data_IF_890378178229
#
_entry.id   IF_890378178229
#
_cell.length_a   1.000
_cell.length_b   1.000
_cell.length_c   1.000
_cell.angle_alpha   90.00
_cell.angle_beta   90.00
_cell.angle_gamma   90.00
#
_symmetry.space_group_name_H-M   'P 1'
#
loop_
_entity.id
_entity.type
_entity.pdbx_description
1 polymer ?
#
# COMPACT_ATOMS: atom_id res chain seq x y z
N UNK A 1 -11.35 8.59 -12.74
CA UNK A 1 -9.88 8.06 -12.93
C UNK A 1 -9.80 7.04 -11.64
N UNK A 2 -9.34 5.86 -12.39
CA UNK A 2 -8.88 4.71 -11.77
C UNK A 2 -8.08 4.70 -10.80
N UNK A 3 -8.31 4.14 -9.54
CA UNK A 3 -7.34 4.20 -8.15
C UNK A 3 -6.74 2.85 -8.28
N UNK A 4 -5.95 2.04 -8.63
CA UNK A 4 -5.78 0.70 -8.53
C UNK A 4 -4.87 0.58 -6.98
N UNK A 5 -5.34 -0.50 -6.46
CA UNK A 5 -4.58 -1.07 -5.17
C UNK A 5 -2.71 -1.72 -5.45
N UNK A 6 -2.40 -0.78 -5.09
CA UNK A 6 -0.92 -0.94 -5.80
C UNK A 6 -0.22 -1.45 -4.34
N UNK A 7 -0.03 -1.34 -3.41
CA UNK A 7 0.36 -2.21 -2.07
C UNK A 7 -0.55 -2.07 -0.59
N UNK A 8 -0.44 -3.06 -0.30
CA UNK A 8 -0.76 -3.46 0.86
C UNK A 8 0.36 -3.48 2.10
N UNK A 9 -0.38 -2.39 3.38
CA UNK A 9 0.60 -2.27 4.62
C UNK A 9 -0.24 -3.08 5.26
N UNK A 10 0.64 -4.20 6.07
CA UNK A 10 -0.21 -4.87 7.28
C UNK A 10 0.53 -4.50 8.47
N UNK A 11 0.29 -3.97 9.67
CA UNK A 11 0.73 -3.56 10.84
C UNK A 11 0.65 -4.71 11.73
N UNK A 12 1.86 -5.06 12.18
CA UNK A 12 2.00 -6.14 13.13
C UNK A 12 2.14 -5.84 14.41
N UNK A 13 1.75 -6.77 15.81
CA UNK A 13 2.01 -6.06 17.05
C UNK A 13 0.85 -5.78 17.72
N UNK A 14 -0.29 -5.52 17.23
CA UNK A 14 -1.56 -4.62 17.44
C UNK A 14 -1.41 -3.20 17.40
N UNK A 15 -0.34 -2.85 16.20
CA UNK A 15 -0.11 -1.57 15.87
C UNK A 15 -1.45 -0.93 14.44
N UNK A 16 -1.30 0.48 14.61
CA UNK A 16 -2.31 0.74 14.25
C UNK A 16 -1.99 2.40 14.05
N UNK A 17 -1.71 2.57 12.51
CA UNK A 17 -1.54 3.93 11.63
C UNK A 17 -2.86 4.69 11.22
N UNK A 18 -2.83 5.73 11.61
CA UNK A 18 -4.33 6.43 11.02
C UNK A 18 -4.12 6.75 9.69
N UNK A 19 -5.23 6.39 8.69
CA UNK A 19 -5.09 6.78 7.67
C UNK A 19 -5.47 7.96 7.09
N UNK A 20 -5.29 8.96 7.68
CA UNK A 20 -4.56 10.27 7.05
C UNK A 20 -3.63 10.02 7.66
N UNK A 21 -2.16 9.93 8.25
CA UNK A 21 -0.77 9.79 8.14
C UNK A 21 -0.64 9.20 7.33
N UNK A 22 -0.85 7.83 7.24
CA UNK A 22 -0.61 7.07 5.73
C UNK A 22 -1.22 7.82 4.87
N UNK A 23 -2.08 8.24 4.21
CA UNK A 23 -2.65 8.73 3.23
C UNK A 23 -1.50 10.32 3.01
N UNK A 24 -1.14 11.22 3.92
CA UNK A 24 -0.19 12.21 3.11
C UNK A 24 1.54 11.26 3.48
N UNK A 25 2.23 10.63 4.31
CA UNK A 25 2.79 9.63 3.48
C UNK A 25 3.28 9.44 2.33
N UNK A 26 2.11 8.64 1.77
CA UNK A 26 1.96 7.77 0.34
C UNK A 26 1.80 9.04 -0.75
N UNK A 27 1.28 10.21 -0.20
CA UNK A 27 1.05 10.90 -1.65
C UNK A 27 2.27 11.81 -1.56
N UNK A 28 3.01 12.27 -0.34
CA UNK A 28 4.27 12.53 -0.63
C UNK A 28 5.02 11.43 -1.15
N UNK A 29 5.50 10.31 -0.55
CA UNK A 29 6.08 8.85 -1.53
C UNK A 29 5.75 8.71 -3.02
N UNK A 30 4.33 9.23 -3.34
CA UNK A 30 3.76 8.87 -4.84
C UNK A 30 4.41 10.32 -5.56
N UNK A 31 4.69 11.44 -4.69
CA UNK A 31 4.36 12.80 -5.38
C UNK A 31 3.74 13.22 -6.26
N UNK A 32 2.54 12.89 -5.59
CA UNK A 32 1.39 12.84 -6.43
C UNK A 32 -0.17 13.18 -5.63
N UNK A 33 -1.10 14.07 -5.59
CA UNK A 33 -2.00 14.19 -4.48
C UNK A 33 -3.53 13.44 -5.07
N UNK A 34 -3.50 12.48 -6.15
CA UNK A 34 -4.19 11.54 -6.61
C UNK A 34 -3.76 10.46 -5.84
N UNK A 35 -3.28 9.93 -4.49
CA UNK A 35 -3.43 9.26 -3.76
C UNK A 35 -4.49 8.93 -2.81
N UNK A 36 -4.79 7.62 -2.52
CA UNK A 36 -5.93 7.30 -1.60
C UNK A 36 -5.56 5.94 -0.60
N UNK A 37 -5.89 5.97 0.55
CA UNK A 37 -5.85 4.69 1.64
C UNK A 37 -6.60 4.18 2.10
N UNK A 38 -7.00 2.93 2.05
CA UNK A 38 -8.18 2.24 2.93
C UNK A 38 -7.69 1.74 3.75
N UNK A 39 -8.30 1.78 5.21
CA UNK A 39 -8.24 0.99 6.25
C UNK A 39 -8.73 -0.03 6.22
N UNK A 40 -8.45 -1.44 6.21
CA UNK A 40 -9.04 -2.57 6.50
C UNK A 40 -8.64 -2.81 7.87
N UNK A 41 -9.53 -2.71 8.80
CA UNK A 41 -9.44 -3.21 10.30
C UNK A 41 -10.49 -4.23 10.35
N UNK A 42 -10.19 -5.61 10.65
CA UNK A 42 -11.00 -6.45 11.22
C UNK A 42 -10.74 -7.03 12.36
N UNK A 43 -11.86 -7.44 13.22
CA UNK A 43 -11.93 -7.50 14.41
C UNK A 43 -11.48 -8.43 14.93
N UNK A 44 -9.96 -8.37 15.81
CA UNK A 44 -9.62 -9.52 15.77
C UNK A 44 -8.32 -9.92 15.04
N UNK A 45 -8.39 -9.10 14.24
CA UNK A 45 -7.04 -9.17 13.26
C UNK A 45 -6.24 -8.13 13.06
N UNK A 46 -4.80 -8.23 12.93
CA UNK A 46 -3.91 -7.31 12.54
C UNK A 46 -4.47 -6.26 11.41
N UNK A 47 -4.30 -4.92 11.60
CA UNK A 47 -4.37 -4.07 10.68
C UNK A 47 -4.39 -3.73 9.44
N UNK A 48 -4.78 -4.30 8.39
CA UNK A 48 -4.36 -4.00 7.16
C UNK A 48 -4.76 -2.52 6.57
N UNK A 49 -3.90 -1.74 5.71
CA UNK A 49 -3.93 -0.70 4.89
C UNK A 49 -3.79 -0.97 3.14
N UNK A 50 -4.71 -0.62 2.59
CA UNK A 50 -4.82 -0.66 0.91
C UNK A 50 -4.32 0.78 0.74
N UNK A 51 -3.26 0.77 0.02
CA UNK A 51 -2.79 1.97 -0.61
C UNK A 51 -3.18 2.11 -2.37
N UNK A 52 -4.07 2.96 -2.47
CA UNK A 52 -4.45 3.28 -3.99
C UNK A 52 -3.68 4.57 -4.71
N UNK A 53 -3.00 3.96 -5.71
CA UNK A 53 -2.85 5.06 -6.47
C UNK A 53 -2.73 4.86 -7.84
N UNK A 54 -2.91 6.25 -8.59
CA UNK A 54 -3.25 6.03 -10.25
C UNK A 54 -2.26 5.28 -10.84
N UNK A 55 -2.93 4.51 -12.26
CA UNK A 55 -2.37 3.85 -13.02
C UNK A 55 -1.05 4.58 -13.77
N UNK A 56 -1.39 5.33 -14.05
CA UNK A 56 -0.14 6.34 -14.54
C UNK A 56 1.29 6.88 -13.51
N UNK A 57 1.38 6.30 -12.47
CA UNK A 57 2.54 6.19 -11.43
C UNK A 57 3.55 6.27 -12.50
N UNK A 58 4.30 6.69 -12.60
CA UNK A 58 5.81 6.82 -13.58
C UNK A 58 6.56 6.14 -12.45
N UNK A 59 6.69 5.98 -11.67
CA UNK A 59 7.97 5.00 -10.32
C UNK A 59 7.05 4.52 -9.34
N UNK A 60 6.41 3.77 -9.55
CA UNK A 60 5.41 2.69 -7.99
C UNK A 60 6.63 1.86 -7.58
N UNK A 61 7.78 1.58 -8.02
CA UNK A 61 8.93 0.76 -7.02
C UNK A 61 9.42 1.79 -5.90
N UNK A 62 9.60 3.26 -6.37
CA UNK A 62 10.44 4.55 -5.84
C UNK A 62 9.21 4.74 -4.63
N UNK A 63 7.99 4.91 -5.18
CA UNK A 63 6.59 4.96 -3.92
C UNK A 63 6.82 4.22 -3.01
N UNK A 64 7.22 2.36 -3.34
CA UNK A 64 7.63 1.56 -2.70
C UNK A 64 8.34 1.62 -1.61
N UNK A 65 9.60 2.06 -2.17
CA UNK A 65 10.93 2.08 -1.20
C UNK A 65 10.82 3.67 0.06
N UNK A 66 10.16 4.75 -1.03
CA UNK A 66 9.68 5.54 0.02
C UNK A 66 8.74 5.44 1.32
N UNK A 67 7.48 4.64 1.00
CA UNK A 67 7.23 4.20 1.84
C UNK A 67 7.31 3.30 2.85
N UNK A 68 8.04 2.39 2.50
CA UNK A 68 9.07 1.35 3.73
C UNK A 68 9.48 2.43 4.52
N UNK A 69 10.16 3.18 3.75
CA UNK A 69 11.58 3.74 4.55
C UNK A 69 10.98 4.61 5.37
N UNK A 70 9.64 5.42 5.28
CA UNK A 70 8.81 6.45 6.10
C UNK A 70 8.32 5.82 7.11
N UNK A 71 7.86 4.50 6.86
CA UNK A 71 7.16 3.93 8.15
C UNK A 71 8.44 3.20 8.97
N UNK A 72 9.85 2.70 8.62
CA UNK A 72 10.55 2.24 9.33
C UNK A 72 10.93 3.24 10.30
N UNK A 73 11.77 4.90 9.59
CA UNK A 73 11.67 6.18 10.32
C UNK A 73 10.56 6.60 11.09
N UNK A 74 9.42 5.97 10.86
CA UNK A 74 8.56 5.97 11.88
C UNK A 74 8.84 5.05 13.36
N UNK A 75 9.60 3.98 13.03
CA UNK A 75 9.31 2.86 13.91
C UNK A 75 8.48 1.98 14.30
N UNK A 76 7.77 2.24 13.04
CA UNK A 76 6.61 0.75 12.81
C UNK A 76 7.22 -0.80 12.37
N UNK A 77 6.65 -1.57 13.13
CA UNK A 77 6.85 -2.83 12.53
C UNK A 77 5.72 -2.87 11.38
N UNK A 78 5.79 -3.46 10.15
CA UNK A 78 4.94 -3.71 8.89
C UNK A 78 5.31 -4.67 8.10
N UNK A 79 4.71 -5.12 7.41
CA UNK A 79 4.82 -5.83 6.27
C UNK A 79 3.68 -5.24 5.22
N UNK A 80 5.19 -4.71 4.00
CA UNK A 80 4.50 -4.19 2.75
C UNK A 80 4.60 -5.47 1.81
N UNK A 81 3.29 -5.87 1.11
CA UNK A 81 2.87 -6.41 0.12
C UNK A 81 2.88 -5.92 -1.26
N UNK A 82 3.54 -5.80 -2.26
CA UNK A 82 3.15 -5.25 -3.44
C UNK A 82 2.04 -6.33 -4.37
N UNK A 83 1.01 -5.54 -4.72
CA UNK A 83 0.05 -6.03 -5.49
C UNK A 83 0.26 -6.03 -7.14
N UNK A 84 1.37 -5.25 -7.25
CA UNK A 84 1.28 -5.06 -8.82
C UNK A 84 2.38 -6.21 -9.23
N UNK A 85 2.97 -6.93 -8.43
CA UNK A 85 3.66 -8.55 -8.37
C UNK A 85 2.60 -9.45 -8.41
N UNK A 86 1.10 -9.54 -8.73
CA UNK A 86 0.13 -10.22 -9.22
C UNK A 86 0.57 -10.10 -11.02
N UNK A 87 0.87 -11.46 -11.05
CA UNK A 87 1.27 -11.93 -12.65
C UNK A 87 -0.41 -12.00 -12.74
N UNK A 88 -1.03 -11.61 -14.24
CA UNK A 88 -1.80 -11.83 -14.59
C UNK A 88 -2.87 -13.14 -14.10
N UNK A 89 -3.83 -13.31 -13.80
CA UNK A 89 -4.88 -14.43 -13.78
C UNK A 89 -3.86 -15.35 -14.97
N UNK A 90 -3.29 -16.35 -14.37
CA UNK A 90 -2.34 -17.00 -15.31
C UNK A 90 -3.84 -17.99 -16.38
N UNK A 91 -3.73 -18.01 -17.71
CA UNK A 91 -4.80 -18.34 -18.60
C UNK A 91 -4.31 -19.55 -17.82
N UNK A 92 -5.91 -19.77 -17.28
CA UNK A 92 -5.57 -22.06 -17.20
C UNK A 92 -5.43 -22.43 -18.34
N UNK A 93 -4.82 -22.98 -19.21
CA UNK A 93 -4.44 -23.88 -20.21
C UNK A 93 -4.77 -25.30 -19.28
N UNK A 94 -6.77 -25.33 -20.29
CA UNK A 94 -7.11 -26.44 -20.38
C UNK A 94 -6.05 -27.39 -21.01
N UNK A 95 -5.97 -28.29 -21.06
CA UNK A 95 -5.48 -29.55 -22.20
C UNK A 95 -6.31 -30.47 -21.84
#
# INVERSE_FOLDING_TARGET
MEHMRWLTLRLSNNQSIGPKVLMDLWANACETNQSSVTRETLPGKSTSYALHAPTSLAYPKRAELRMRKLLEEAGYTFTLGSLADRPAPQPVRFR
#
